data_IF_170799172390
#
_entry.id   IF_170799172390
#
_cell.length_a   1.000
_cell.length_b   1.000
_cell.length_c   1.000
_cell.angle_alpha   90.00
_cell.angle_beta   90.00
_cell.angle_gamma   90.00
#
_symmetry.space_group_name_H-M   'P 1'
#
loop_
_entity.id
_entity.type
_entity.pdbx_description
1 polymer ?
#
# COMPACT_ATOMS: atom_id res chain seq x y z
N UNK A 1 5.31 -32.23 -7.76
CA UNK A 1 5.22 -30.54 -6.66
C UNK A 1 6.25 -31.17 -5.74
N UNK A 2 7.44 -30.89 -5.43
CA UNK A 2 8.21 -31.31 -4.20
C UNK A 2 7.41 -30.39 -3.09
N UNK A 3 6.34 -30.85 -2.03
CA UNK A 3 6.25 -29.94 -0.71
C UNK A 3 7.67 -29.87 -0.06
N UNK A 4 7.92 -28.17 0.19
CA UNK A 4 9.25 -27.81 1.15
C UNK A 4 9.12 -28.84 2.33
N UNK A 5 10.43 -29.49 2.38
CA UNK A 5 10.21 -29.79 4.21
C UNK A 5 10.17 -29.16 5.48
N UNK A 6 9.27 -29.80 6.44
CA UNK A 6 9.24 -28.57 7.51
C UNK A 6 10.77 -28.70 7.96
N UNK A 7 11.33 -27.47 8.74
CA UNK A 7 12.64 -27.34 9.38
C UNK A 7 12.60 -26.79 10.63
N UNK A 8 12.78 -27.28 11.81
CA UNK A 8 13.05 -27.34 12.57
C UNK A 8 13.93 -25.85 13.16
N UNK A 9 13.18 -24.40 13.35
CA UNK A 9 13.72 -23.29 13.60
C UNK A 9 14.54 -22.88 15.02
N UNK A 10 13.55 -23.08 15.96
CA UNK A 10 13.64 -22.49 17.28
C UNK A 10 13.18 -23.69 17.92
N UNK A 11 12.97 -23.55 19.57
CA UNK A 11 12.26 -24.25 20.54
C UNK A 11 11.23 -22.54 20.93
N UNK A 12 9.76 -22.84 21.28
CA UNK A 12 8.50 -22.19 21.91
C UNK A 12 9.42 -21.10 23.02
N UNK A 13 9.85 -21.47 23.99
CA UNK A 13 10.13 -20.84 25.13
C UNK A 13 11.76 -19.53 24.65
N UNK A 14 12.19 -20.30 23.71
CA UNK A 14 13.19 -18.84 23.16
C UNK A 14 12.98 -17.75 22.56
N UNK A 15 11.48 -18.18 22.46
CA UNK A 15 10.52 -17.10 21.69
C UNK A 15 9.98 -16.11 22.59
N UNK A 16 9.19 -17.08 24.04
CA UNK A 16 8.12 -16.57 24.83
C UNK A 16 8.84 -15.33 25.79
N UNK A 17 10.35 -15.41 25.94
CA UNK A 17 11.12 -14.55 26.17
C UNK A 17 11.26 -13.22 25.52
N UNK A 18 10.80 -12.91 24.64
CA UNK A 18 10.94 -12.34 23.46
C UNK A 18 9.89 -11.81 22.42
N UNK A 19 9.92 -10.47 21.66
CA UNK A 19 8.60 -10.09 20.72
C UNK A 19 9.16 -10.71 19.39
N UNK A 20 10.25 -11.24 18.99
CA UNK A 20 10.85 -11.40 18.05
C UNK A 20 12.30 -12.45 18.00
N UNK A 21 12.04 -13.17 16.97
CA UNK A 21 13.67 -14.03 17.08
C UNK A 21 14.21 -14.42 15.19
N UNK A 22 15.28 -13.87 15.24
CA UNK A 22 15.52 -14.00 14.00
C UNK A 22 16.23 -15.58 13.81
N UNK A 23 15.86 -16.25 12.34
CA UNK A 23 16.10 -17.29 12.30
C UNK A 23 16.35 -17.61 10.55
N UNK A 24 17.05 -18.82 10.45
CA UNK A 24 17.46 -19.13 8.73
C UNK A 24 16.51 -20.01 8.95
N UNK A 25 15.61 -20.36 7.38
CA UNK A 25 14.47 -21.54 7.15
C UNK A 25 14.57 -21.27 5.43
N UNK A 26 14.81 -22.48 4.84
CA UNK A 26 15.31 -22.76 3.79
C UNK A 26 16.32 -22.06 2.84
N UNK A 27 17.60 -21.84 4.30
CA UNK A 27 18.44 -20.88 3.51
C UNK A 27 18.16 -19.31 3.44
N UNK A 28 16.70 -19.17 3.72
CA UNK A 28 17.16 -17.38 4.06
C UNK A 28 16.55 -16.68 5.46
N UNK A 29 17.37 -15.72 5.37
CA UNK A 29 17.47 -15.51 6.67
C UNK A 29 15.79 -15.10 6.70
N UNK A 30 15.23 -14.93 8.32
CA UNK A 30 13.75 -15.10 8.44
C UNK A 30 13.51 -14.34 10.21
N UNK A 31 12.63 -14.07 10.11
CA UNK A 31 12.19 -13.58 11.25
C UNK A 31 10.61 -13.94 11.76
N UNK A 32 10.51 -14.42 13.38
CA UNK A 32 9.84 -14.94 13.96
C UNK A 32 9.17 -13.96 14.49
N UNK A 33 7.84 -13.47 14.73
CA UNK A 33 7.25 -12.61 15.56
C UNK A 33 6.21 -12.85 16.31
N UNK A 34 5.73 -12.83 17.42
CA UNK A 34 4.82 -12.69 18.09
C UNK A 34 3.78 -11.31 18.12
N UNK A 35 2.45 -11.33 17.70
CA UNK A 35 1.70 -10.68 17.79
C UNK A 35 0.23 -10.77 18.04
N UNK A 36 -0.25 -10.30 18.96
CA UNK A 36 -1.28 -10.00 19.49
C UNK A 36 -1.41 -11.73 19.74
N UNK A 37 -0.99 -12.10 20.19
CA UNK A 37 -0.94 -13.65 20.72
C UNK A 37 -1.07 -14.90 19.30
N UNK A 38 -0.29 -14.25 18.39
CA UNK A 38 -0.25 -15.11 17.29
C UNK A 38 1.38 -15.06 17.07
N UNK A 39 1.83 -16.16 16.19
CA UNK A 39 3.14 -16.21 15.50
C UNK A 39 2.77 -15.97 14.33
N UNK A 40 4.19 -15.26 13.37
CA UNK A 40 4.37 -15.17 12.13
C UNK A 40 5.62 -15.24 11.64
N UNK A 41 6.28 -15.53 10.66
CA UNK A 41 7.04 -16.06 10.12
C UNK A 41 7.25 -14.87 8.77
N UNK A 42 8.23 -14.28 8.34
CA UNK A 42 8.68 -13.49 7.41
C UNK A 42 10.19 -13.28 7.07
N UNK A 43 10.47 -13.20 5.63
CA UNK A 43 11.77 -12.91 5.33
C UNK A 43 12.31 -11.81 5.98
N UNK A 44 13.10 -12.10 6.57
CA UNK A 44 13.92 -10.76 7.16
C UNK A 44 15.21 -10.22 5.99
N UNK A 45 14.34 -9.74 5.13
CA UNK A 45 15.04 -8.86 4.15
C UNK A 45 13.92 -8.14 3.23
N UNK A 46 13.93 -6.69 3.68
CA UNK A 46 13.69 -5.83 2.60
C UNK A 46 13.33 -5.94 1.39
N UNK A 47 12.51 -6.66 0.09
CA UNK A 47 12.49 -6.80 -1.08
C UNK A 47 12.92 -5.50 -1.90
N UNK A 48 12.74 -4.26 -0.94
CA UNK A 48 13.17 -3.21 -1.92
C UNK A 48 15.19 -2.85 -2.16
N UNK A 49 15.71 -2.89 -1.07
CA UNK A 49 16.95 -2.82 -0.89
C UNK A 49 17.80 -3.77 0.11
N UNK A 50 17.28 -4.89 0.50
CA UNK A 50 18.06 -5.86 1.34
C UNK A 50 18.07 -5.26 2.70
N UNK A 51 17.45 -4.65 3.64
CA UNK A 51 17.41 -3.88 4.54
C UNK A 51 17.02 -5.45 5.73
N UNK A 52 17.54 -5.25 7.15
CA UNK A 52 16.98 -6.31 7.42
C UNK A 52 15.54 -5.89 8.00
N UNK A 53 14.51 -6.19 8.25
CA UNK A 53 12.70 -6.45 9.00
C UNK A 53 12.97 -6.13 10.62
N UNK A 54 14.05 -6.83 11.37
CA UNK A 54 13.71 -7.62 12.44
C UNK A 54 14.11 -5.86 13.40
N UNK A 55 14.51 -5.44 12.89
CA UNK A 55 14.91 -4.11 13.84
C UNK A 55 13.26 -2.63 13.27
N UNK A 56 12.97 -3.35 12.70
CA UNK A 56 11.40 -2.58 11.82
C UNK A 56 10.22 -2.30 13.08
N UNK A 57 9.56 -1.26 12.96
CA UNK A 57 8.41 -1.64 13.88
C UNK A 57 7.34 -2.82 13.09
N UNK A 58 6.45 -3.40 14.60
CA UNK A 58 4.92 -4.05 14.51
C UNK A 58 4.38 -3.51 14.74
N UNK A 59 3.06 -3.12 13.87
CA UNK A 59 1.82 -1.85 14.32
C UNK A 59 0.86 -2.87 13.37
N UNK A 60 -0.29 -2.90 13.68
CA UNK A 60 -1.89 -3.07 13.14
C UNK A 60 -1.44 -4.44 11.96
N UNK A 61 -0.99 -5.44 12.68
CA UNK A 61 -0.59 -6.67 11.79
C UNK A 61 0.92 -6.35 10.65
N UNK A 62 1.18 -5.29 10.28
CA UNK A 62 2.62 -4.92 9.51
C UNK A 62 3.68 -4.38 10.21
N UNK A 63 4.89 -4.48 9.32
CA UNK A 63 6.28 -4.76 9.59
C UNK A 63 6.56 -3.70 9.17
N UNK A 64 7.47 -2.60 9.51
CA UNK A 64 7.95 -1.36 8.79
C UNK A 64 9.09 -1.41 8.72
N UNK A 65 9.92 -1.36 7.27
CA UNK A 65 11.17 -1.50 7.50
C UNK A 65 11.98 -0.65 7.74
N UNK A 66 12.98 -0.11 8.68
CA UNK A 66 13.73 0.94 9.55
C UNK A 66 14.49 1.90 8.82
N UNK A 67 14.82 1.85 7.51
CA UNK A 67 15.49 2.44 7.12
C UNK A 67 14.18 3.27 6.03
N UNK A 68 13.40 3.34 5.06
CA UNK A 68 12.69 3.70 4.18
C UNK A 68 11.20 3.58 4.49
N UNK A 69 10.62 3.15 5.57
CA UNK A 69 9.28 3.09 5.44
C UNK A 69 8.41 2.42 4.95
N UNK A 70 9.00 1.18 4.23
CA UNK A 70 8.25 0.08 3.34
C UNK A 70 7.35 -0.99 4.48
N UNK A 71 6.64 -1.34 4.20
CA UNK A 71 5.42 -1.55 5.21
C UNK A 71 5.23 -3.44 4.47
N UNK A 72 4.90 -4.76 5.24
CA UNK A 72 4.84 -5.61 4.92
C UNK A 72 3.56 -6.14 6.00
N UNK A 73 2.89 -6.62 4.90
CA UNK A 73 1.81 -7.73 6.02
C UNK A 73 2.31 -9.10 6.48
N UNK A 74 1.94 -9.15 7.62
CA UNK A 74 2.77 -10.46 8.79
C UNK A 74 1.97 -11.63 8.06
N UNK A 75 0.91 -11.22 7.55
CA UNK A 75 0.19 -12.56 7.12
C UNK A 75 0.52 -13.34 5.91
N UNK A 76 0.31 -12.35 4.88
CA UNK A 76 0.81 -12.48 3.45
C UNK A 76 1.87 -11.94 2.73
N UNK A 77 2.74 -11.09 3.45
CA UNK A 77 3.91 -10.61 2.90
C UNK A 77 3.97 -9.95 2.12
N UNK A 78 2.23 -9.14 1.50
CA UNK A 78 2.15 -8.42 0.54
C UNK A 78 2.83 -7.12 1.04
N UNK A 79 3.84 -6.32 -0.08
CA UNK A 79 4.16 -4.77 0.39
C UNK A 79 2.71 -3.93 -0.27
N UNK A 80 2.70 -3.45 0.81
CA UNK A 80 1.54 -2.31 1.77
C UNK A 80 2.08 -1.34 1.49
N UNK A 81 2.84 -0.33 1.51
CA UNK A 81 3.69 0.77 1.46
C UNK A 81 5.03 0.76 0.47
N UNK A 82 5.49 1.49 -0.69
CA UNK A 82 6.33 2.47 -0.77
C UNK A 82 7.39 2.34 -0.35
N UNK A 83 8.73 1.92 -0.18
CA UNK A 83 9.26 2.06 -1.94
C UNK A 83 9.42 0.74 -2.20
N UNK A 84 8.84 -0.69 -1.41
CA UNK A 84 8.85 -1.94 -1.56
C UNK A 84 7.35 -1.85 -2.55
N UNK A 85 7.62 -2.55 -3.85
CA UNK A 85 6.70 -3.13 -4.64
C UNK A 85 6.65 -4.69 -5.00
N UNK A 86 7.45 -5.39 -4.54
CA UNK A 86 7.47 -7.05 -4.10
C UNK A 86 7.09 -7.56 -2.63
N UNK A 87 6.06 -8.07 -2.58
CA UNK A 87 5.70 -9.19 -1.07
C UNK A 87 7.16 -10.12 -0.83
N UNK A 88 7.16 -10.25 0.58
CA UNK A 88 8.44 -10.86 0.80
C UNK A 88 8.06 -12.30 1.17
N UNK A 89 8.78 -13.36 1.44
CA UNK A 89 8.66 -14.45 1.85
C UNK A 89 7.30 -14.65 2.99
N UNK A 90 6.40 -15.39 2.81
CA UNK A 90 6.38 -15.86 4.31
C UNK A 90 6.19 -17.23 4.96
N UNK A 91 6.47 -17.64 6.14
CA UNK A 91 6.80 -19.52 6.67
C UNK A 91 5.39 -19.71 7.03
N UNK A 92 5.37 -21.11 6.93
CA UNK A 92 3.94 -22.01 7.32
C UNK A 92 4.65 -22.05 8.75
N UNK A 93 3.76 -21.98 9.72
CA UNK A 93 4.48 -22.33 11.17
C UNK A 93 3.41 -23.60 11.67
N UNK A 94 4.54 -24.43 12.62
CA UNK A 94 3.92 -25.83 12.83
C UNK A 94 4.39 -25.84 14.28
N UNK A 95 3.85 -26.50 15.42
CA UNK A 95 4.22 -26.38 16.96
C UNK A 95 3.92 -27.48 17.19
N UNK A 96 5.44 -28.19 17.64
CA UNK A 96 5.21 -29.72 18.06
C UNK A 96 6.67 -30.34 19.12
N UNK A 97 5.48 -30.31 20.28
CA UNK A 97 6.35 -31.02 21.81
C UNK A 97 6.88 -30.01 22.24
N UNK A 98 6.53 -28.48 21.77
CA UNK A 98 7.57 -27.42 22.50
C UNK A 98 8.73 -26.50 21.33
N UNK A 99 8.36 -27.38 19.95
CA UNK A 99 9.46 -26.87 19.03
C UNK A 99 8.43 -26.36 18.02
N UNK A 100 9.20 -25.19 16.94
CA UNK A 100 8.58 -24.48 15.99
C UNK A 100 9.32 -24.94 14.84
N UNK A 101 8.43 -25.86 14.06
CA UNK A 101 8.82 -26.06 12.65
C UNK A 101 8.40 -24.94 11.80
N UNK A 102 9.00 -24.44 10.51
CA UNK A 102 8.72 -23.61 9.68
C UNK A 102 8.78 -24.12 8.15
N UNK A 103 8.74 -23.42 7.22
CA UNK A 103 8.71 -24.12 6.10
C UNK A 103 8.12 -22.54 4.60
N UNK A 104 8.78 -22.73 4.12
CA UNK A 104 8.32 -21.24 3.23
C UNK A 104 7.00 -21.81 2.61
N UNK A 105 5.64 -21.38 2.89
CA UNK A 105 4.27 -20.92 2.71
C UNK A 105 4.45 -21.02 0.93
N UNK A 106 3.30 -21.95 -0.10
CA UNK A 106 3.28 -21.91 -1.06
C UNK A 106 2.85 -20.36 -1.17
N UNK A 107 3.60 -19.23 -1.95
CA UNK A 107 2.98 -17.71 -2.41
C UNK A 107 2.00 -18.47 -3.42
N UNK A 108 0.68 -18.23 -3.43
CA UNK A 108 -0.54 -18.23 -4.24
C UNK A 108 -0.35 -17.03 -4.90
N UNK A 109 1.15 -17.37 -5.85
CA UNK A 109 1.54 -16.48 -6.80
C UNK A 109 0.50 -17.27 -8.68
N UNK A 110 -0.70 -15.84 -8.55
CA UNK A 110 -1.60 -15.82 -9.29
C UNK A 110 -2.51 -17.36 -10.22
N UNK A 111 -3.56 -17.44 -9.22
CA UNK A 111 -4.59 -17.98 -9.66
C UNK A 111 -6.13 -18.43 -8.82
N UNK A 112 -6.79 -17.24 -8.97
CA UNK A 112 -8.22 -17.87 -9.00
C UNK A 112 -8.90 -17.08 -7.12
N UNK A 113 -9.01 -15.85 -7.24
CA UNK A 113 -9.97 -15.61 -6.35
C UNK A 113 -11.50 -16.80 -6.57
N UNK A 114 -11.30 -18.25 -5.91
CA UNK A 114 -12.35 -18.86 -6.25
C UNK A 114 -13.24 -18.38 -4.98
N UNK A 115 -14.61 -17.42 -5.36
CA UNK A 115 -15.64 -17.57 -3.98
C UNK A 115 -16.20 -18.63 -3.86
N UNK A 116 -15.80 -19.68 -3.14
CA UNK A 116 -16.47 -20.86 -2.10
C UNK A 116 -18.09 -20.35 -2.10
N UNK A 117 -19.11 -20.34 -3.15
CA UNK A 117 -20.21 -20.74 -3.26
C UNK A 117 -20.84 -21.87 -3.09
N UNK A 118 -20.86 -22.68 -1.59
CA UNK A 118 -21.40 -23.99 -1.38
C UNK A 118 -22.95 -23.93 -2.11
N UNK A 119 -23.63 -24.46 -2.59
CA UNK A 119 -24.65 -24.75 -3.38
C UNK A 119 -24.95 -26.05 -3.20
N UNK A 120 -26.04 -26.38 -2.31
CA UNK A 120 -27.77 -26.69 -2.29
C UNK A 120 -27.99 -27.34 -1.51
N UNK A 121 -29.14 -28.30 -1.96
CA UNK A 121 -30.72 -28.17 -1.97
C UNK A 121 -31.70 -27.78 -0.74
N UNK A 122 -33.07 -27.82 -0.53
CA UNK A 122 -34.19 -27.49 -1.49
C UNK A 122 -35.34 -27.31 -1.07
N UNK A 123 -36.55 -26.70 -1.62
CA UNK A 123 -37.61 -26.93 -1.32
C UNK A 123 -38.85 -25.75 -1.90
N UNK A 124 -39.20 -26.37 -2.82
CA UNK A 124 -41.34 -26.05 -2.88
C UNK A 124 -41.62 -24.64 -3.42
N UNK A 125 -42.09 -24.99 -5.24
CA UNK A 125 -43.11 -24.67 -6.02
C UNK A 125 -44.11 -23.36 -5.06
N UNK A 126 -44.42 -22.59 -6.16
CA UNK A 126 -45.74 -22.21 -6.20
C UNK A 126 -45.62 -21.01 -7.70
N UNK A 127 -47.25 -20.98 -8.24
CA UNK A 127 -47.44 -20.64 -9.39
C UNK A 127 -47.39 -18.82 -10.25
N UNK A 128 -47.28 -18.52 -11.41
CA UNK A 128 -47.76 -17.19 -12.17
C UNK A 128 -48.81 -16.31 -11.66
N UNK A 129 -48.48 -15.20 -11.98
CA UNK A 129 -49.72 -14.54 -12.57
C UNK A 129 -48.74 -13.00 -12.81
N UNK A 130 -49.02 -12.46 -14.18
CA UNK A 130 -48.18 -10.96 -14.76
C UNK A 130 -49.61 -10.03 -14.22
N UNK A 131 -49.44 -8.25 -14.05
CA UNK A 131 -49.80 -7.14 -14.15
C UNK A 131 -48.73 -6.38 -13.63
N UNK A 132 -49.25 -5.57 -14.89
CA UNK A 132 -48.10 -4.21 -14.85
C UNK A 132 -48.52 -3.18 -13.96
N UNK A 133 -47.92 -1.87 -13.58
CA UNK A 133 -47.78 -0.48 -13.45
C UNK A 133 -47.10 0.55 -12.60
N UNK A 134 -46.67 1.08 -12.71
CA UNK A 134 -46.20 2.45 -11.92
C UNK A 134 -46.34 2.92 -10.70
N UNK A 135 -45.39 3.74 -10.78
CA UNK A 135 -44.76 4.93 -9.61
C UNK A 135 -44.41 4.64 -8.10
N UNK A 136 -43.51 5.10 -7.63
CA UNK A 136 -42.39 6.51 -7.28
C UNK A 136 -42.11 6.77 -6.10
N UNK A 137 -40.57 7.24 -6.13
CA UNK A 137 -39.84 7.87 -5.25
C UNK A 137 -39.50 6.89 -3.32
N UNK A 138 -38.36 7.16 -3.45
CA UNK A 138 -37.23 7.61 -3.08
C UNK A 138 -36.68 7.92 -1.34
N UNK A 139 -35.67 7.51 -1.09
CA UNK A 139 -34.53 8.20 0.11
C UNK A 139 -33.54 7.38 0.30
N UNK A 140 -32.22 7.74 -0.17
CA UNK A 140 -31.20 9.16 -0.11
C UNK A 140 -30.99 8.85 1.14
N UNK A 141 -29.45 8.83 0.90
CA UNK A 141 -28.24 9.38 1.32
C UNK A 141 -26.88 8.57 1.09
N UNK A 142 -25.41 9.08 0.95
CA UNK A 142 -25.71 10.38 0.40
C UNK A 142 -24.21 9.88 -0.32
N UNK A 143 -24.46 10.66 -2.41
CA UNK A 143 -22.74 11.12 -2.71
C UNK A 143 -22.11 12.15 -2.05
N UNK A 144 -20.83 12.03 -2.03
CA UNK A 144 -19.92 12.94 -1.95
C UNK A 144 -19.76 13.93 -3.26
N UNK A 145 -20.19 15.00 -3.34
CA UNK A 145 -20.63 15.65 -4.55
C UNK A 145 -19.43 16.31 -5.78
N UNK A 146 -19.61 15.54 -6.85
CA UNK A 146 -18.75 16.30 -8.17
C UNK A 146 -19.34 17.78 -8.58
N UNK A 147 -18.49 18.19 -7.51
CA UNK A 147 -18.89 20.03 -8.17
C UNK A 147 -17.87 20.13 -9.61
N UNK A 148 -18.90 19.99 -10.75
CA UNK A 148 -18.12 20.45 -12.06
C UNK A 148 -17.69 22.25 -11.66
N UNK A 149 -16.84 22.19 -11.33
CA UNK A 149 -16.95 23.85 -11.89
C UNK A 149 -15.56 24.35 -13.00
N UNK A 150 -16.65 24.36 -13.64
CA UNK A 150 -16.07 25.08 -15.10
C UNK A 150 -15.58 26.53 -15.38
N UNK A 151 -14.20 26.56 -14.79
CA UNK A 151 -13.46 28.05 -14.70
C UNK A 151 -12.17 27.99 -14.63
N UNK A 152 -11.87 27.01 -14.09
CA UNK A 152 -10.19 27.58 -13.85
C UNK A 152 -9.29 26.00 -14.41
N UNK A 153 -9.94 25.38 -15.52
CA UNK A 153 -9.26 24.15 -16.32
C UNK A 153 -7.65 24.75 -17.24
N UNK A 154 -7.16 25.97 -17.57
CA UNK A 154 -6.29 26.20 -18.15
C UNK A 154 -5.55 26.42 -17.20
N UNK A 155 -5.12 26.62 -15.80
CA UNK A 155 -4.64 27.27 -15.03
C UNK A 155 -4.01 26.35 -13.89
N UNK A 156 -4.84 25.33 -13.46
CA UNK A 156 -4.63 24.23 -12.86
C UNK A 156 -3.44 23.04 -14.25
N UNK A 157 -4.29 23.08 -15.26
CA UNK A 157 -3.18 22.01 -16.27
C UNK A 157 -1.88 22.64 -16.41
N UNK A 158 -1.55 24.00 -16.58
CA UNK A 158 -0.24 24.68 -16.25
C UNK A 158 0.40 24.09 -14.92
N UNK A 159 -0.15 24.30 -13.80
CA UNK A 159 0.01 23.84 -12.61
C UNK A 159 0.46 22.89 -12.60
N UNK A 160 -0.15 21.44 -12.67
CA UNK A 160 0.38 20.42 -13.15
C UNK A 160 1.40 20.27 -13.92
N UNK A 161 1.64 20.61 -15.32
CA UNK A 161 2.52 20.39 -15.81
C UNK A 161 4.05 21.06 -15.50
N UNK A 162 4.10 22.35 -14.52
CA UNK A 162 5.18 22.46 -13.87
C UNK A 162 5.38 21.72 -13.16
N UNK A 163 4.25 21.25 -11.92
CA UNK A 163 4.55 20.15 -10.93
C UNK A 163 5.54 18.59 -11.58
N UNK A 164 5.24 18.19 -12.98
CA UNK A 164 5.74 17.46 -13.71
C UNK A 164 7.05 17.40 -13.76
N UNK A 165 7.94 18.48 -13.28
CA UNK A 165 9.09 18.31 -13.73
C UNK A 165 10.02 18.53 -12.14
N UNK A 166 9.41 18.28 -11.40
CA UNK A 166 9.64 17.76 -9.86
C UNK A 166 9.61 16.11 -9.61
N UNK A 167 10.75 15.80 -10.07
CA UNK A 167 11.01 13.88 -9.82
C UNK A 167 11.36 13.78 -8.36
N UNK A 168 10.56 12.27 -8.05
CA UNK A 168 11.15 11.86 -6.93
C UNK A 168 12.60 11.34 -7.39
N UNK A 169 13.71 11.54 -6.37
CA UNK A 169 15.14 11.08 -6.43
C UNK A 169 14.99 9.76 -6.05
N UNK A 170 14.31 9.17 -4.99
CA UNK A 170 14.27 7.84 -5.15
C UNK A 170 13.50 6.80 -6.59
N UNK A 171 12.66 7.43 -6.88
CA UNK A 171 11.81 6.71 -7.72
C UNK A 171 12.36 6.74 -9.12
N UNK A 172 12.77 8.03 -9.50
CA UNK A 172 13.02 8.43 -10.76
C UNK A 172 11.98 8.82 -11.84
N UNK A 173 10.44 8.95 -10.95
CA UNK A 173 9.66 9.23 -11.96
C UNK A 173 8.47 10.83 -11.02
N UNK A 174 8.06 11.81 -12.44
CA UNK A 174 7.58 12.79 -11.21
C UNK A 174 6.38 12.14 -10.38
N UNK A 175 6.46 13.69 -9.43
CA UNK A 175 5.66 13.68 -8.73
C UNK A 175 3.68 13.45 -9.09
N UNK A 176 3.68 13.79 -10.08
CA UNK A 176 2.13 14.07 -10.78
C UNK A 176 1.49 12.75 -11.45
N UNK A 177 2.58 11.63 -12.20
CA UNK A 177 1.93 10.90 -12.56
C UNK A 177 2.75 9.48 -11.48
N UNK A 178 3.24 9.63 -10.76
CA UNK A 178 3.08 8.63 -9.18
C UNK A 178 1.54 9.20 -8.42
N UNK A 179 1.22 10.43 -8.83
CA UNK A 179 -0.33 10.41 -8.05
C UNK A 179 -0.03 11.15 -7.09
N UNK A 180 1.00 11.94 -6.50
CA UNK A 180 1.30 12.50 -4.88
C UNK A 180 0.16 14.14 -5.05
N UNK A 181 -0.03 14.29 -6.15
CA UNK A 181 -0.67 15.51 -5.56
C UNK A 181 -2.41 15.22 -5.91
N UNK A 182 -2.77 15.78 -4.40
CA UNK A 182 -4.51 15.37 -4.96
C UNK A 182 -5.29 16.74 -4.93
N UNK A 183 -4.67 17.52 -4.96
CA UNK A 183 -5.88 18.73 -4.92
C UNK A 183 -4.49 20.27 -4.79
N UNK A 184 -5.52 21.21 -5.78
CA UNK A 184 -4.52 22.33 -6.17
C UNK A 184 -5.64 23.33 -6.19
N UNK A 185 -5.81 24.01 -5.00
CA UNK A 185 -6.58 25.52 -4.87
C UNK A 185 -6.18 26.84 -5.12
N UNK A 186 -6.39 27.70 -6.05
CA UNK A 186 -5.60 28.99 -5.94
C UNK A 186 -6.71 30.07 -5.65
N UNK A 187 -6.23 31.22 -5.09
CA UNK A 187 -7.16 32.51 -4.69
C UNK A 187 -6.38 33.50 -4.77
N UNK A 188 -6.22 34.49 -5.34
CA UNK A 188 -6.00 35.76 -5.70
C UNK A 188 -4.30 35.60 -5.79
N UNK A 189 -3.98 34.67 -6.51
CA UNK A 189 -2.33 34.46 -7.59
C UNK A 189 -1.64 33.65 -6.05
N UNK A 190 -2.59 33.37 -4.78
CA UNK A 190 -1.98 32.55 -3.93
C UNK A 190 -1.86 31.11 -4.02
N UNK A 191 -0.94 30.34 -4.51
CA UNK A 191 -1.32 28.66 -4.82
C UNK A 191 -1.34 28.04 -3.57
N UNK A 192 -2.23 27.03 -3.43
CA UNK A 192 -1.97 25.77 -2.06
C UNK A 192 -2.08 24.24 -2.91
N UNK A 193 -0.80 23.81 -2.68
CA UNK A 193 -0.86 22.08 -3.49
C UNK A 193 -1.00 21.39 -2.08
N UNK A 194 -2.35 20.56 -2.06
CA UNK A 194 -2.04 19.44 -1.35
C UNK A 194 -1.53 18.24 -1.78
N UNK A 195 -0.16 17.63 -0.94
CA UNK A 195 0.47 16.97 -1.73
C UNK A 195 0.56 15.31 -0.18
N UNK A 196 1.10 14.67 -1.12
CA UNK A 196 1.25 13.39 -0.04
C UNK A 196 2.97 12.86 -0.41
N UNK A 197 3.40 11.85 0.01
CA UNK A 197 4.83 11.15 -0.24
C UNK A 197 4.44 9.60 -0.02
N UNK A 198 4.90 9.32 -0.89
CA UNK A 198 5.08 7.55 -1.14
C UNK A 198 5.32 7.01 0.33
N UNK A 199 6.11 7.42 1.13
CA UNK A 199 6.36 7.13 2.48
C UNK A 199 6.49 8.55 3.65
N UNK A 200 5.80 8.15 5.05
CA UNK A 200 5.67 9.27 5.92
C UNK A 200 7.40 9.55 6.58
N UNK A 201 8.07 8.89 6.31
CA UNK A 201 9.57 8.41 6.55
C UNK A 201 10.61 9.11 5.61
N UNK A 202 9.79 9.49 4.06
CA UNK A 202 10.52 9.78 3.18
C UNK A 202 11.51 10.43 3.64
N UNK A 203 13.14 9.97 3.42
CA UNK A 203 14.02 11.01 3.17
C UNK A 203 14.23 12.38 2.83
N UNK A 204 14.00 12.10 1.24
CA UNK A 204 13.38 12.95 0.16
C UNK A 204 12.82 13.98 0.58
N UNK A 205 11.95 13.80 1.79
CA UNK A 205 10.42 14.51 1.27
C UNK A 205 10.86 15.69 1.68
N UNK A 206 11.78 16.87 2.27
CA UNK A 206 11.77 18.14 2.47
C UNK A 206 12.01 18.57 1.01
N UNK A 207 13.04 17.38 0.31
CA UNK A 207 13.23 18.29 -0.98
C UNK A 207 12.08 18.12 -2.21
N UNK A 208 11.64 17.13 -2.11
CA UNK A 208 10.18 17.23 -2.89
C UNK A 208 8.97 18.32 -3.01
N UNK A 209 9.16 18.72 -1.30
CA UNK A 209 7.95 19.58 -1.13
C UNK A 209 9.04 21.11 -1.66
N UNK A 210 10.39 21.60 -0.94
CA UNK A 210 11.02 22.89 -1.38
C UNK A 210 10.75 22.39 -2.83
N UNK A 211 11.41 21.53 -3.90
CA UNK A 211 11.13 21.77 -5.13
C UNK A 211 9.39 21.80 -6.12
N UNK A 212 8.49 21.57 -5.39
CA UNK A 212 7.33 21.47 -5.55
C UNK A 212 6.92 23.09 -5.54
N UNK A 213 7.21 23.68 -4.34
CA UNK A 213 6.96 25.12 -4.18
C UNK A 213 7.46 25.91 -4.79
N UNK A 214 8.88 25.79 -5.04
CA UNK A 214 9.89 26.31 -6.29
C UNK A 214 9.51 26.27 -7.74
N UNK A 215 8.56 25.23 -8.37
CA UNK A 215 8.39 25.31 -9.63
C UNK A 215 6.87 25.68 -9.68
N UNK A 216 6.08 25.80 -8.71
CA UNK A 216 4.42 26.89 -8.84
C UNK A 216 4.90 28.13 -8.58
N UNK A 217 5.95 28.26 -7.83
CA UNK A 217 6.25 29.84 -7.67
C UNK A 217 7.19 30.50 -8.73
N UNK A 218 7.85 30.02 -9.56
CA UNK A 218 8.41 29.89 -10.72
C UNK A 218 7.48 30.60 -11.91
N UNK A 219 5.99 30.13 -11.69
CA UNK A 219 4.94 30.52 -12.58
C UNK A 219 4.99 31.81 -12.80
N UNK A 220 4.58 32.29 -13.51
CA UNK A 220 3.94 34.10 -14.32
C UNK A 220 2.75 33.91 -13.52
N UNK A 221 2.74 35.31 -12.57
CA UNK A 221 1.12 35.17 -12.23
C UNK A 221 1.02 34.71 -10.68
N UNK A 222 1.95 34.34 -10.24
CA UNK A 222 1.85 33.05 -8.67
C UNK A 222 2.36 34.31 -8.09
N UNK A 223 2.07 34.59 -6.93
CA UNK A 223 2.28 35.33 -5.70
C UNK A 223 3.01 35.00 -4.75
N UNK A 224 2.94 33.05 -4.26
CA UNK A 224 3.02 32.62 -3.27
C UNK A 224 2.87 31.54 -3.63
N UNK A 225 3.10 29.90 -3.02
CA UNK A 225 2.93 28.40 -3.10
C UNK A 225 2.79 28.51 -1.94
N UNK A 226 2.60 27.60 -0.98
CA UNK A 226 1.88 26.72 -0.21
C UNK A 226 1.62 25.41 0.06
N UNK A 227 2.46 24.14 0.02
CA UNK A 227 2.90 22.82 0.61
C UNK A 227 2.86 22.72 1.56
N UNK A 228 1.17 21.97 1.34
CA UNK A 228 0.44 20.94 2.56
C UNK A 228 0.68 19.69 2.32
N UNK A 229 1.21 19.23 3.14
CA UNK A 229 1.41 17.48 3.19
C UNK A 229 0.04 16.76 3.87
N UNK A 230 -0.38 16.04 3.79
CA UNK A 230 -1.39 15.09 4.09
C UNK A 230 -1.14 13.43 3.83
N UNK A 231 -0.99 12.49 5.14
CA UNK A 231 -0.94 11.15 4.75
C UNK A 231 -2.54 10.73 5.13
N UNK A 232 -3.58 11.58 4.51
CA UNK A 232 -4.54 11.14 4.09
C UNK A 232 -5.41 11.57 3.12
N UNK A 233 -5.94 10.69 1.97
CA UNK A 233 -5.61 9.26 2.05
C UNK A 233 -4.35 8.86 1.94
N UNK A 234 -3.95 7.73 2.80
CA UNK A 234 -2.96 6.59 2.53
C UNK A 234 -2.38 6.91 0.67
N UNK A 235 -1.08 6.79 0.65
CA UNK A 235 -0.72 6.88 -0.78
C UNK A 235 -0.67 5.15 -0.80
N UNK A 236 -0.84 5.14 -2.21
CA UNK A 236 -0.56 3.78 -2.73
C UNK A 236 -0.67 3.25 -3.75
N UNK A 237 -0.05 2.52 -5.00
CA UNK A 237 0.28 2.47 -6.13
C UNK A 237 -0.74 2.30 -6.80
N UNK A 238 -1.55 1.90 -6.54
CA UNK A 238 -3.15 2.87 -7.68
C UNK A 238 -3.12 4.04 -7.44
N UNK A 239 -2.65 4.43 -7.24
CA UNK A 239 -2.89 6.24 -7.31
C UNK A 239 -1.52 6.51 -8.53
N UNK A 240 -1.13 5.77 -8.64
CA UNK A 240 -0.12 6.19 -10.24
C UNK A 240 -0.33 5.83 -11.65
N UNK A 241 -0.37 7.06 -12.48
CA UNK A 241 -0.71 6.76 -14.16
C UNK A 241 0.02 5.47 -14.65
N UNK A 242 -0.70 4.67 -15.06
CA UNK A 242 -0.19 3.18 -16.10
C UNK A 242 1.16 3.39 -16.46
N UNK A 243 1.51 4.50 -16.91
CA UNK A 243 2.78 4.52 -17.51
C UNK A 243 3.78 4.95 -16.31
N UNK A 244 3.28 5.39 -15.41
CA UNK A 244 4.08 5.32 -14.10
C UNK A 244 4.64 3.76 -13.40
N UNK A 245 3.47 3.51 -13.51
CA UNK A 245 3.56 1.70 -13.21
C UNK A 245 4.27 0.52 -13.74
N UNK A 246 4.27 0.67 -15.27
CA UNK A 246 5.30 -0.18 -15.98
C UNK A 246 6.28 0.54 -16.20
N UNK A 247 7.16 1.92 -15.98
CA UNK A 247 8.30 2.53 -15.83
C UNK A 247 8.75 1.68 -14.38
N UNK A 248 8.02 1.62 -12.90
CA UNK A 248 8.42 1.00 -11.97
C UNK A 248 8.18 -0.74 -11.60
N UNK A 249 7.26 -1.59 -13.07
CA UNK A 249 7.09 -2.55 -13.26
C UNK A 249 5.98 -3.02 -12.52
N UNK A 250 5.49 -2.35 -11.57
CA UNK A 250 4.17 -2.59 -11.43
C UNK A 250 3.09 -3.06 -12.29
N UNK A 251 2.44 -4.16 -11.90
CA UNK A 251 1.64 -4.88 -12.74
C UNK A 251 0.51 -5.03 -11.86
#
# INVERSE_FOLDING_TARGET
MNEAAWERVASLSELEGQERLSVIIDDLPAVLIRYDDKYYAIEDVCTHDGQPLTDGLVVNGTIECPRHGARFDLKSGAALCMPATQPIQTFDLEFRDGEIYARPSQSESSQQASFATTATPAATQAESTTVQTSEENTEEAPAASTSENSSDAPMVGAMLDSLKQVIDPELFVNIVDLGLVYDITEENNDVVVTMTLTSPSCPAGPQIVAQARDAITAMPGVNNAEIKLTMSPPWGPEMMTDDAKDQLGIF
#
